data_IF_206600409194
#
_entry.id   IF_206600409194
#
_cell.length_a   1.000
_cell.length_b   1.000
_cell.length_c   1.000
_cell.angle_alpha   90.00
_cell.angle_beta   90.00
_cell.angle_gamma   90.00
#
_symmetry.space_group_name_H-M   'P 1'
#
loop_
_entity.id
_entity.type
_entity.pdbx_description
1 polymer ?
#
# COMPACT_ATOMS: atom_id res chain seq x y z
N UNK A 1 -7.25 -0.58 18.86
CA UNK A 1 -6.26 0.28 19.58
C UNK A 1 -4.84 0.21 18.98
N UNK A 2 -4.39 -0.82 18.59
CA UNK A 2 -2.62 -0.60 18.14
C UNK A 2 -3.01 -0.03 16.92
N UNK A 3 -3.62 -0.35 15.64
CA UNK A 3 -3.71 0.53 14.64
C UNK A 3 -3.69 1.97 14.86
N UNK A 4 -5.12 2.38 15.64
CA UNK A 4 -4.78 3.98 16.08
C UNK A 4 -3.90 4.64 16.51
N UNK A 5 -2.62 3.60 17.44
CA UNK A 5 -1.46 3.94 17.87
C UNK A 5 -0.89 4.44 16.73
N UNK A 6 -0.53 3.06 15.90
CA UNK A 6 0.53 3.25 14.62
C UNK A 6 0.13 3.91 13.34
N UNK A 7 -1.37 4.36 13.28
CA UNK A 7 -1.54 6.11 12.24
C UNK A 7 -0.71 7.10 12.62
N UNK A 8 -1.63 7.38 13.87
CA UNK A 8 -1.20 8.47 14.40
C UNK A 8 0.64 8.70 14.80
N UNK A 9 1.30 7.68 14.50
CA UNK A 9 2.90 7.54 15.05
C UNK A 9 3.95 7.74 13.11
N UNK A 10 2.14 7.30 12.14
CA UNK A 10 2.98 7.31 10.97
C UNK A 10 2.54 8.77 9.74
N UNK A 11 1.69 9.56 10.62
CA UNK A 11 1.55 10.38 10.04
C UNK A 11 2.30 11.55 10.28
N UNK A 12 2.42 12.74 9.44
CA UNK A 12 3.17 13.68 10.01
C UNK A 12 2.76 14.53 11.09
N UNK A 13 2.48 15.47 11.94
CA UNK A 13 2.21 15.77 13.25
C UNK A 13 2.55 17.53 12.62
N UNK A 14 1.50 18.97 12.54
CA UNK A 14 1.83 20.26 12.26
C UNK A 14 3.00 20.33 13.37
N UNK A 15 3.36 19.79 14.22
CA UNK A 15 4.67 20.52 15.13
C UNK A 15 5.91 19.44 14.65
N UNK A 16 5.70 18.53 13.67
CA UNK A 16 6.62 17.68 12.73
C UNK A 16 8.24 18.08 12.93
N UNK A 17 8.96 17.83 14.08
CA UNK A 17 10.79 17.82 14.25
C UNK A 17 11.08 16.70 12.87
N UNK A 18 12.02 17.34 12.39
CA UNK A 18 12.84 16.34 11.60
C UNK A 18 13.04 15.06 12.15
N UNK A 19 13.19 15.19 13.39
CA UNK A 19 13.59 13.56 13.88
C UNK A 19 12.31 12.61 14.49
N UNK A 20 10.95 12.95 13.67
CA UNK A 20 10.39 11.99 13.81
C UNK A 20 10.30 11.19 12.52
N UNK A 21 10.77 11.22 11.09
CA UNK A 21 10.92 10.63 10.45
C UNK A 21 11.08 8.71 10.25
N UNK A 22 12.04 8.39 11.71
CA UNK A 22 12.22 7.24 11.88
C UNK A 22 11.43 6.83 12.64
N UNK A 23 10.63 7.37 13.17
CA UNK A 23 9.04 7.08 14.01
C UNK A 23 8.43 6.73 12.94
N UNK A 24 8.01 7.45 12.23
CA UNK A 24 6.98 7.56 10.70
C UNK A 24 7.58 6.35 10.26
N UNK A 25 8.45 5.81 9.51
CA UNK A 25 8.65 4.56 8.76
C UNK A 25 8.33 3.45 9.88
N UNK A 26 9.47 3.42 11.24
CA UNK A 26 8.80 2.61 11.98
C UNK A 26 7.24 2.36 12.33
N UNK A 27 6.10 3.16 12.07
CA UNK A 27 4.69 3.12 12.43
C UNK A 27 4.37 2.05 11.25
N UNK A 28 4.73 2.73 9.90
CA UNK A 28 4.42 2.11 9.04
C UNK A 28 5.18 0.70 8.57
N UNK A 29 6.18 0.80 9.18
CA UNK A 29 6.67 -0.66 9.31
C UNK A 29 5.52 -1.70 10.46
N UNK A 30 5.60 -0.94 11.08
CA UNK A 30 4.21 -1.73 12.04
C UNK A 30 3.24 -2.13 11.37
N UNK A 31 2.76 -1.35 10.72
CA UNK A 31 1.36 -1.62 9.97
C UNK A 31 1.51 -2.97 9.26
N UNK A 32 2.37 -2.69 8.32
CA UNK A 32 2.85 -3.66 7.36
C UNK A 32 3.18 -5.25 8.41
N UNK A 33 3.61 -5.30 9.20
CA UNK A 33 3.47 -6.54 9.95
C UNK A 33 2.40 -6.72 10.82
N UNK A 34 1.82 -5.69 11.24
CA UNK A 34 0.12 -5.69 11.88
C UNK A 34 -0.87 -6.77 10.03
N UNK A 35 -0.72 -6.29 9.07
CA UNK A 35 -1.26 -6.51 8.44
C UNK A 35 -1.31 -8.46 7.53
N UNK A 36 0.43 -8.27 7.62
CA UNK A 36 1.30 -10.28 7.65
C UNK A 36 0.09 -10.54 8.75
N UNK A 37 0.35 -10.31 9.93
CA UNK A 37 -0.19 -11.07 11.29
C UNK A 37 -1.79 -11.60 11.15
N UNK A 38 -2.28 -10.27 10.82
CA UNK A 38 -3.87 -10.71 10.87
C UNK A 38 -4.25 -11.54 9.87
N UNK A 39 -3.70 -11.10 8.59
CA UNK A 39 -3.86 -12.08 7.21
C UNK A 39 -3.96 -13.83 7.44
N UNK A 40 -2.65 -14.14 7.74
CA UNK A 40 -2.47 -15.53 8.30
C UNK A 40 -3.31 -15.86 9.04
N UNK A 41 -4.13 -15.03 10.17
CA UNK A 41 -5.08 -15.19 11.61
C UNK A 41 -6.13 -15.38 10.87
N UNK A 42 -6.96 -14.84 10.09
CA UNK A 42 -7.97 -14.46 9.53
C UNK A 42 -8.61 -16.10 9.37
N UNK A 43 -9.37 -17.20 10.12
CA UNK A 43 -9.57 -18.49 9.91
C UNK A 43 -11.32 -18.60 9.83
N UNK A 44 -12.12 -17.46 10.71
CA UNK A 44 -13.33 -17.72 10.67
C UNK A 44 -13.91 -16.31 9.37
N UNK A 45 -15.15 -16.76 8.50
CA UNK A 45 -15.83 -15.67 7.95
C UNK A 45 -15.91 -14.38 8.52
N UNK A 46 -16.50 -14.13 10.03
CA UNK A 46 -16.40 -13.24 10.69
C UNK A 46 -15.09 -12.15 11.03
N UNK A 47 -14.02 -13.24 10.96
CA UNK A 47 -12.51 -12.19 11.31
C UNK A 47 -12.01 -11.76 9.56
N UNK A 48 -12.32 -12.39 8.77
CA UNK A 48 -12.21 -12.01 7.45
C UNK A 48 -13.03 -10.98 7.16
N UNK A 49 -14.46 -10.39 7.13
CA UNK A 49 -15.12 -9.43 7.04
C UNK A 49 -14.50 -8.44 7.82
N UNK A 50 -14.53 -8.56 9.55
CA UNK A 50 -13.60 -7.31 10.13
C UNK A 50 -12.56 -7.11 9.54
N UNK A 51 -11.33 -7.88 8.98
CA UNK A 51 -10.27 -7.70 8.65
C UNK A 51 -10.37 -6.73 7.21
N UNK A 52 -11.72 -7.34 6.15
CA UNK A 52 -11.54 -6.74 4.94
C UNK A 52 -12.41 -4.76 5.38
N UNK A 53 -12.88 -5.01 6.66
CA UNK A 53 -13.67 -3.55 6.99
C UNK A 53 -12.08 -2.91 7.29
N UNK A 54 -10.99 -3.22 8.29
CA UNK A 54 -10.45 -2.89 8.58
C UNK A 54 -9.37 -2.24 7.52
N UNK A 55 -9.06 -2.88 6.59
CA UNK A 55 -8.23 -2.61 5.63
C UNK A 55 -8.43 -1.27 4.80
N UNK A 56 -10.06 -1.52 4.20
CA UNK A 56 -10.66 -0.84 3.03
C UNK A 56 -10.44 0.60 3.80
N UNK A 57 -11.38 0.33 5.17
CA UNK A 57 -12.48 1.36 6.23
C UNK A 57 -10.58 2.70 6.73
N UNK A 58 -9.84 2.24 7.04
CA UNK A 58 -8.67 2.45 7.87
C UNK A 58 -7.15 2.64 7.53
N UNK A 59 -6.59 1.51 6.77
CA UNK A 59 -5.05 0.95 6.84
C UNK A 59 -5.03 1.51 5.61
N UNK A 60 -5.43 0.82 4.42
CA UNK A 60 -4.95 1.57 2.97
C UNK A 60 -5.44 3.39 3.06
N UNK A 61 -6.64 3.80 3.42
CA UNK A 61 -6.37 5.32 3.02
C UNK A 61 -5.44 6.07 4.24
N UNK A 62 -4.82 5.51 5.42
CA UNK A 62 -3.77 5.56 5.93
C UNK A 62 -2.80 5.36 5.52
N UNK A 63 -2.36 4.28 4.37
CA UNK A 63 -0.98 4.63 3.52
C UNK A 63 -1.31 5.35 2.40
N UNK A 64 -2.41 5.95 2.14
CA UNK A 64 -2.19 6.93 0.95
C UNK A 64 -1.85 7.77 1.44
N UNK A 65 -1.98 8.37 2.43
CA UNK A 65 -1.72 9.60 3.30
C UNK A 65 -0.41 9.63 3.70
N UNK A 66 0.54 8.58 3.78
CA UNK A 66 1.75 8.06 4.33
C UNK A 66 2.91 8.58 2.78
N UNK A 67 2.16 8.03 1.85
CA UNK A 67 2.89 7.76 0.71
C UNK A 67 2.65 9.11 -0.18
N UNK A 68 2.13 10.14 0.69
CA UNK A 68 2.04 11.56 0.00
C UNK A 68 3.15 12.38 1.34
N UNK A 69 3.89 11.84 1.97
CA UNK A 69 4.99 12.59 2.56
C UNK A 69 6.51 12.45 2.06
N UNK A 70 6.40 14.47 1.75
CA UNK A 70 7.26 14.86 0.99
C UNK A 70 8.03 16.32 2.13
N UNK A 71 8.04 15.23 3.36
CA UNK A 71 8.68 16.13 4.30
C UNK A 71 10.58 16.23 3.99
N UNK A 72 10.95 17.70 3.92
CA UNK A 72 12.60 17.76 3.77
C UNK A 72 12.45 18.45 4.89
N UNK A 73 14.03 18.24 5.22
CA UNK A 73 15.10 18.72 6.31
C UNK A 73 16.55 18.96 5.40
N UNK A 74 17.20 19.09 6.45
CA UNK A 74 18.62 19.77 5.75
C UNK A 74 19.66 18.36 5.25
N UNK A 75 19.25 17.04 5.60
CA UNK A 75 19.33 16.08 4.75
C UNK A 75 18.59 15.60 3.07
N UNK A 76 17.72 16.38 2.64
CA UNK A 76 17.20 16.47 1.73
C UNK A 76 15.80 15.73 1.87
N UNK A 77 14.97 15.00 0.85
CA UNK A 77 13.89 14.75 1.06
C UNK A 77 13.80 13.40 1.68
N UNK A 78 13.88 13.51 3.08
CA UNK A 78 13.46 12.50 4.17
C UNK A 78 12.23 12.02 4.21
N UNK A 79 11.05 12.37 3.53
CA UNK A 79 9.66 11.76 3.26
C UNK A 79 9.84 10.75 2.39
N UNK A 80 10.59 10.73 1.78
CA UNK A 80 11.19 9.37 1.02
C UNK A 80 11.42 7.98 1.41
N UNK A 81 11.80 8.16 2.59
CA UNK A 81 11.71 7.45 3.71
C UNK A 81 10.63 6.34 3.82
N UNK A 82 9.37 7.24 4.53
CA UNK A 82 7.91 7.35 4.62
C UNK A 82 7.67 6.26 3.37
N UNK A 83 7.63 7.29 1.81
CA UNK A 83 7.11 6.55 0.93
C UNK A 83 7.47 5.25 0.81
N UNK A 84 9.10 4.97 0.82
CA UNK A 84 8.98 3.66 0.77
C UNK A 84 8.97 2.67 1.36
N UNK A 85 8.61 2.94 2.36
CA UNK A 85 8.15 1.96 2.88
C UNK A 85 6.52 1.64 2.88
N UNK A 86 5.63 2.89 2.83
CA UNK A 86 4.24 2.77 2.32
C UNK A 86 4.24 2.00 1.61
N UNK A 87 4.74 1.85 0.31
CA UNK A 87 4.59 1.04 -1.17
C UNK A 87 4.44 -0.51 -0.76
N UNK A 88 5.35 -0.48 0.14
CA UNK A 88 5.32 -1.78 0.78
C UNK A 88 4.29 -2.24 1.30
N UNK A 89 4.10 -1.91 2.27
CA UNK A 89 2.92 -1.72 3.31
C UNK A 89 1.48 -1.49 2.17
N UNK A 90 1.44 -1.13 1.36
CA UNK A 90 0.09 -1.20 0.29
C UNK A 90 0.04 -2.50 -0.36
N UNK A 91 1.60 -3.18 -0.57
CA UNK A 91 1.38 -4.06 -1.80
C UNK A 91 0.68 -5.45 -0.39
N UNK A 92 1.66 -5.19 0.70
CA UNK A 92 0.80 -6.66 1.23
C UNK A 92 -0.23 -6.36 2.14
N UNK A 93 -1.18 -5.10 1.70
CA UNK A 93 -2.58 -4.88 2.17
C UNK A 93 -3.12 -5.38 1.79
N UNK A 94 -2.87 -4.99 0.17
CA UNK A 94 -3.28 -5.30 -1.46
C UNK A 94 -3.50 -6.75 -1.56
N UNK A 95 -2.32 -7.66 -1.46
CA UNK A 95 -2.42 -9.29 -1.05
C UNK A 95 -3.07 -9.66 -0.18
N UNK A 96 -2.99 -9.15 1.00
CA UNK A 96 -3.98 -9.61 1.75
C UNK A 96 -6.09 -9.36 1.45
N UNK A 97 -6.19 -8.18 0.62
CA UNK A 97 -7.14 -8.35 0.06
C UNK A 97 -7.50 -9.24 -0.97
N UNK A 98 -7.10 -9.64 -1.82
CA UNK A 98 -6.98 -10.77 -2.84
C UNK A 98 -7.00 -11.72 -2.34
N UNK A 99 -6.35 -12.24 -1.47
CA UNK A 99 -6.30 -13.45 -0.48
C UNK A 99 -7.84 -13.59 0.30
N UNK A 100 -8.47 -12.64 0.98
CA UNK A 100 -9.32 -12.91 1.21
C UNK A 100 -10.82 -12.77 0.33
N UNK A 101 -10.98 -12.18 -0.65
CA UNK A 101 -11.63 -12.19 -1.74
C UNK A 101 -11.25 -14.04 -2.24
N UNK A 102 -10.38 -14.34 -2.66
CA UNK A 102 -10.27 -15.44 -3.25
C UNK A 102 -11.42 -16.63 -2.03
N UNK A 103 -10.59 -16.75 -1.03
CA UNK A 103 -11.45 -17.65 -0.25
C UNK A 103 -13.13 -17.09 0.26
N UNK A 104 -13.23 -16.28 0.40
CA UNK A 104 -14.69 -15.61 1.20
C UNK A 104 -15.57 -15.82 0.15
N UNK A 105 -15.85 -16.33 -1.05
CA UNK A 105 -17.39 -16.23 -1.76
C UNK A 105 -18.44 -15.26 -2.08
N UNK A 106 -18.10 -14.63 -2.84
CA UNK A 106 -19.29 -13.63 -2.72
C UNK A 106 -19.51 -12.75 -1.70
N UNK A 107 -18.85 -12.22 -0.99
CA UNK A 107 -19.24 -11.00 -0.25
C UNK A 107 -17.71 -10.35 -0.32
N UNK A 108 -17.76 -9.74 -1.80
CA UNK A 108 -17.30 -8.71 -1.87
C UNK A 108 -18.00 -7.08 -0.90
N UNK A 109 -17.28 -6.10 -0.30
CA UNK A 109 -17.84 -5.09 0.33
C UNK A 109 -18.84 -4.44 -0.83
N UNK A 110 -20.65 -4.02 -0.37
CA UNK A 110 -21.04 -3.26 -1.47
C UNK A 110 -20.69 -2.33 -1.12
N UNK A 111 -19.35 -1.69 -1.60
CA UNK A 111 -18.82 -0.32 -1.82
C UNK A 111 -19.01 0.27 -2.77
N UNK A 112 -20.96 0.19 -3.23
CA UNK A 112 -21.58 1.15 -4.25
C UNK A 112 -21.46 2.66 -3.70
N UNK A 113 -19.75 3.07 -3.72
CA UNK A 113 -19.42 4.44 -3.10
C UNK A 113 -18.30 5.13 -3.83
N UNK A 114 -18.21 5.53 -5.09
CA UNK A 114 -17.20 6.89 -5.28
C UNK A 114 -15.75 6.66 -5.09
N UNK A 115 -15.50 6.07 -4.76
CA UNK A 115 -13.92 6.14 -4.80
C UNK A 115 -13.58 4.65 -4.48
N UNK A 116 -12.78 4.28 -5.20
CA UNK A 116 -12.43 2.75 -6.02
C UNK A 116 -11.25 3.22 -5.73
N UNK A 117 -11.01 2.35 -3.94
CA UNK A 117 -9.56 2.24 -3.48
C UNK A 117 -8.52 2.09 -4.15
N UNK A 118 -8.65 0.64 -5.01
CA UNK A 118 -7.62 -0.11 -6.10
C UNK A 118 -7.20 1.24 -6.60
N UNK A 119 -8.20 1.48 -7.31
CA UNK A 119 -7.97 2.93 -8.43
C UNK A 119 -6.68 3.83 -8.29
N UNK A 120 -7.32 4.37 -6.86
CA UNK A 120 -6.36 5.18 -6.16
C UNK A 120 -5.36 4.60 -5.42
N UNK A 121 -4.56 3.73 -4.94
CA UNK A 121 -3.79 3.01 -4.73
C UNK A 121 -2.84 2.99 -6.21
N UNK A 122 -3.38 1.91 -7.09
CA UNK A 122 -2.50 2.46 -8.64
C UNK A 122 -2.14 3.31 -9.12
N UNK A 123 -3.08 4.95 -9.18
CA UNK A 123 -3.24 6.54 -9.38
C UNK A 123 -1.95 6.75 -8.21
N UNK A 124 -1.87 6.43 -6.77
CA UNK A 124 -0.64 6.98 -5.84
C UNK A 124 0.76 6.27 -6.25
N UNK A 125 0.78 4.94 -6.68
CA UNK A 125 1.91 4.16 -7.28
C UNK A 125 2.75 4.94 -8.87
N UNK A 126 1.53 4.83 -9.05
CA UNK A 126 2.03 5.34 -10.57
C UNK A 126 2.75 7.02 -10.27
N UNK A 127 2.11 7.96 -9.65
CA UNK A 127 2.94 9.13 -9.44
C UNK A 127 4.24 9.10 -8.63
N UNK A 128 4.29 8.09 -7.78
CA UNK A 128 5.84 7.75 -7.14
C UNK A 128 6.65 7.38 -8.44
N UNK A 129 6.14 6.50 -9.22
CA UNK A 129 6.69 6.18 -10.75
C UNK A 129 7.51 7.36 -11.38
N UNK A 130 6.72 8.19 -11.19
CA UNK A 130 7.57 9.18 -12.08
C UNK A 130 8.55 10.44 -10.94
N UNK A 131 9.03 10.23 -9.78
CA UNK A 131 9.96 11.13 -8.89
C UNK A 131 11.38 10.98 -9.55
N UNK A 132 12.09 11.90 -8.89
CA UNK A 132 13.28 12.40 -9.44
C UNK A 132 13.99 11.27 -8.70
N UNK A 133 13.65 10.63 -7.30
CA UNK A 133 14.70 9.77 -6.94
C UNK A 133 14.57 8.13 -7.36
N UNK A 134 15.28 8.29 -7.90
CA UNK A 134 15.56 6.30 -8.11
C UNK A 134 15.01 5.61 -7.44
N UNK A 135 15.19 5.15 -6.54
CA UNK A 135 14.79 4.66 -5.26
C UNK A 135 13.60 4.48 -5.30
N UNK A 136 12.40 5.68 -5.48
CA UNK A 136 11.15 5.74 -5.44
C UNK A 136 10.82 5.06 -6.58
N UNK A 137 11.71 5.40 -7.52
CA UNK A 137 10.80 5.33 -9.29
C UNK A 137 11.18 3.28 -9.26
N UNK A 138 12.13 3.17 -8.47
CA UNK A 138 12.02 1.44 -8.53
C UNK A 138 10.87 1.02 -7.83
N UNK A 139 11.18 1.26 -6.66
CA UNK A 139 10.37 0.63 -5.92
C UNK A 139 8.45 0.72 -6.34
N UNK A 140 8.41 2.35 -6.70
CA UNK A 140 7.21 2.29 -7.02
C UNK A 140 6.64 1.32 -8.69
N UNK A 141 7.51 1.29 -9.03
CA UNK A 141 7.52 -0.01 -10.29
C UNK A 141 7.05 -1.29 -9.73
N UNK A 142 8.34 -1.32 -9.49
CA UNK A 142 8.15 -2.88 -8.76
C UNK A 142 6.85 -3.33 -7.75
N UNK A 143 6.31 -2.47 -7.20
CA UNK A 143 5.56 -2.67 -6.33
C UNK A 143 3.36 -2.44 -7.02
N UNK A 144 3.78 -1.73 -8.27
CA UNK A 144 2.88 -1.67 -9.14
C UNK A 144 2.56 -2.40 -9.60
N UNK A 145 3.57 -3.51 -10.48
CA UNK A 145 3.56 -4.28 -11.38
C UNK A 145 3.05 -6.27 -10.50
N UNK A 146 3.54 -6.20 -9.33
CA UNK A 146 3.09 -7.12 -8.27
C UNK A 146 1.67 -7.05 -7.89
N UNK A 147 1.03 -5.55 -7.73
CA UNK A 147 -0.11 -5.52 -7.25
C UNK A 147 -0.95 -5.79 -8.72
N UNK A 148 -0.55 -5.31 -10.01
CA UNK A 148 -1.46 -5.99 -11.25
C UNK A 148 -1.05 -7.31 -11.59
N UNK A 149 -1.09 -8.21 -10.64
CA UNK A 149 -0.32 -9.58 -10.66
C UNK A 149 -2.00 -10.01 -9.40
N UNK A 150 -2.50 -9.39 -9.18
CA UNK A 150 -3.11 -9.93 -8.57
C UNK A 150 -4.92 -10.03 -8.92
N UNK A 151 -5.31 -10.98 -9.35
CA UNK A 151 -6.22 -11.55 -10.11
C UNK A 151 -8.01 -10.88 -9.95
N UNK A 152 -7.66 -11.52 -8.46
CA UNK A 152 -9.22 -10.75 -7.99
C UNK A 152 -9.44 -9.13 -7.65
N UNK A 153 -8.68 -8.41 -7.65
CA UNK A 153 -8.83 -6.93 -7.52
C UNK A 153 -8.94 -6.63 -8.83
N UNK A 154 -8.64 -7.12 -10.15
CA UNK A 154 -8.66 -6.57 -11.54
C UNK A 154 -10.15 -5.79 -12.05
N UNK A 155 -11.33 -6.42 -11.05
CA UNK A 155 -12.34 -5.60 -11.53
C UNK A 155 -12.56 -4.33 -11.30
N UNK A 156 -11.68 -3.64 -9.71
CA UNK A 156 -11.68 -2.45 -9.14
C UNK A 156 -10.66 -2.10 -9.35
N UNK A 157 -9.87 -2.01 -10.71
CA UNK A 157 -9.06 -1.42 -11.02
C UNK A 157 -8.84 -0.59 -12.13
N UNK A 158 -9.31 0.78 -12.52
CA UNK A 158 -9.22 1.42 -13.93
C UNK A 158 -8.67 1.01 -14.76
N UNK A 159 -8.37 0.82 -16.44
CA UNK A 159 -7.47 0.39 -17.13
C UNK A 159 -6.45 -0.54 -17.29
N UNK A 160 -6.87 -1.67 -16.10
CA UNK A 160 -6.15 -2.55 -15.80
C UNK A 160 -4.96 -3.15 -16.94
N UNK A 161 -5.74 -3.65 -17.76
CA UNK A 161 -5.21 -4.79 -18.77
C UNK A 161 -3.97 -3.30 -19.89
N UNK A 162 -4.38 -2.41 -20.02
CA UNK A 162 -3.64 -1.59 -20.37
C UNK A 162 -2.11 -0.59 -19.79
N UNK A 163 -2.55 -1.18 -18.05
CA UNK A 163 -1.57 -0.87 -17.15
C UNK A 163 -0.89 -2.16 -16.93
N UNK A 164 -1.37 -3.37 -16.88
CA UNK A 164 -0.50 -4.51 -17.04
C UNK A 164 0.64 -4.63 -18.02
N UNK A 165 0.12 -3.93 -19.55
CA UNK A 165 0.46 -4.08 -20.55
C UNK A 165 2.28 -3.30 -20.31
N UNK A 166 1.86 -2.24 -19.68
CA UNK A 166 3.02 -1.11 -19.77
C UNK A 166 3.47 -1.63 -18.90
N UNK A 167 3.32 -2.39 -17.37
CA UNK A 167 3.85 -2.79 -16.51
C UNK A 167 4.77 -4.32 -16.32
N UNK A 168 4.07 -4.45 -17.97
CA UNK A 168 4.73 -6.20 -18.34
C UNK A 168 6.29 -5.98 -18.27
N UNK A 169 7.29 -7.53 -17.80
CA UNK A 169 8.49 -7.64 -18.19
C UNK A 169 9.01 -7.85 -19.15
N UNK A 170 9.73 -6.91 -19.57
CA UNK A 170 10.89 -6.82 -20.85
C UNK A 170 11.10 -8.59 -21.22
N UNK A 171 11.86 -8.80 -21.94
CA UNK A 171 12.19 -9.80 -22.17
C UNK A 171 13.40 -10.27 -21.68
N UNK A 172 14.06 -9.60 -20.91
CA UNK A 172 15.38 -9.89 -20.51
C UNK A 172 15.78 -9.49 -18.80
N UNK A 173 14.81 -9.19 -17.97
CA UNK A 173 14.81 -9.30 -16.69
C UNK A 173 14.15 -10.32 -15.78
N UNK A 174 15.22 -11.41 -16.00
CA UNK A 174 14.95 -12.22 -14.72
C UNK A 174 15.14 -11.76 -13.55
N UNK A 175 13.99 -11.94 -13.10
CA UNK A 175 13.67 -11.42 -11.25
C UNK A 175 15.09 -11.86 -10.45
N UNK A 176 16.45 -10.75 -10.22
CA UNK A 176 17.48 -11.65 -9.63
C UNK A 176 17.60 -9.95 -8.52
N UNK A 177 16.94 -10.28 -7.37
CA UNK A 177 16.69 -9.32 -6.16
C UNK A 177 18.15 -9.70 -4.93
N UNK A 178 19.49 -8.68 -5.90
CA UNK A 178 20.55 -8.86 -4.89
C UNK A 178 19.94 -7.33 -3.64
#
# INVERSE_FOLDING_TARGET
QVFSCLRRKALPSEEADSSEVETRVAAVRGITSMCKTLSSSANTGEQRGALMDLLYGSIIPCLLETIDDYTIDNRGDIGSWVRHESMEAIEVSLFALDSLLREGGSGAPSTSGKDNVETNVVGALIKQSLEKIDRIRHAAYFHTRRILGLTNLEKNIECWTQLREIYRPGSEETDNPN
#
